data_IF_355038711559
#
_entry.id   IF_355038711559
#
_cell.length_a   1.000
_cell.length_b   1.000
_cell.length_c   1.000
_cell.angle_alpha   90.00
_cell.angle_beta   90.00
_cell.angle_gamma   90.00
#
_symmetry.space_group_name_H-M   'P 1'
#
loop_
_entity.id
_entity.type
_entity.pdbx_description
1 polymer ?
#
# COMPACT_ATOMS: atom_id res chain seq x y z
N UNK A 1 38.75 13.57 0.54
CA UNK A 1 37.65 13.12 -0.06
C UNK A 1 36.78 12.03 0.61
N UNK A 2 35.73 11.99 0.64
CA UNK A 2 34.87 11.10 1.33
C UNK A 2 34.07 10.59 0.46
N UNK A 3 34.28 9.29 0.20
CA UNK A 3 32.97 8.32 -0.97
C UNK A 3 31.67 8.11 0.52
N UNK A 4 30.58 8.85 0.47
CA UNK A 4 29.83 7.95 0.95
C UNK A 4 28.97 6.64 0.39
N UNK A 5 29.39 5.39 0.97
CA UNK A 5 29.19 4.34 0.73
C UNK A 5 27.89 3.72 1.44
N UNK A 6 26.48 3.97 0.37
CA UNK A 6 25.15 3.56 1.17
C UNK A 6 25.27 2.74 1.52
N UNK A 7 24.98 2.80 2.63
CA UNK A 7 24.88 1.89 4.19
C UNK A 7 23.69 0.93 3.96
N UNK A 8 23.68 0.02 3.52
CA UNK A 8 22.69 -1.24 3.66
C UNK A 8 22.83 -1.77 4.86
N UNK A 9 20.96 -1.15 5.54
CA UNK A 9 21.02 -1.43 6.96
C UNK A 9 20.78 -2.60 7.45
N UNK A 10 21.75 -3.34 7.71
CA UNK A 10 21.51 -4.49 8.46
C UNK A 10 21.26 -4.18 10.30
N UNK A 11 20.18 -4.90 10.56
CA UNK A 11 19.44 -4.72 11.87
C UNK A 11 19.82 -6.37 12.35
N UNK A 12 20.82 -6.08 13.27
CA UNK A 12 21.01 -7.42 14.23
C UNK A 12 20.26 -7.63 15.31
N UNK A 13 19.55 -8.37 15.63
CA UNK A 13 19.13 -8.75 16.59
C UNK A 13 19.57 -10.03 17.59
N UNK A 14 20.25 -9.85 18.53
CA UNK A 14 20.73 -10.79 19.28
C UNK A 14 19.94 -11.15 20.98
N UNK A 15 20.15 -12.54 21.05
CA UNK A 15 19.33 -13.20 22.15
C UNK A 15 17.78 -13.41 21.83
N UNK A 16 17.66 -14.03 20.84
CA UNK A 16 16.21 -14.80 20.51
C UNK A 16 15.93 -15.59 21.64
N UNK A 17 14.97 -15.47 22.60
CA UNK A 17 14.82 -16.96 23.64
C UNK A 17 13.55 -17.33 23.06
N UNK A 18 12.60 -17.19 21.72
CA UNK A 18 11.76 -17.98 21.45
C UNK A 18 11.94 -18.36 20.40
N UNK A 19 11.05 -19.46 19.58
CA UNK A 19 11.09 -19.77 18.42
C UNK A 19 10.02 -19.12 17.30
N UNK A 20 9.95 -17.82 17.57
CA UNK A 20 9.65 -16.29 17.07
C UNK A 20 10.02 -14.92 16.91
N UNK A 21 9.71 -14.80 15.82
CA UNK A 21 10.49 -13.15 16.15
C UNK A 21 9.25 -12.24 15.16
N UNK A 22 9.25 -11.27 15.84
CA UNK A 22 8.58 -9.98 15.33
C UNK A 22 9.57 -8.93 14.57
N UNK A 23 10.14 -8.87 13.53
CA UNK A 23 10.34 -7.74 12.73
C UNK A 23 9.18 -6.96 12.31
N UNK A 24 9.55 -5.50 12.82
CA UNK A 24 8.94 -4.53 12.92
C UNK A 24 9.66 -3.28 11.90
N UNK A 25 8.69 -2.38 11.30
CA UNK A 25 9.96 -1.08 10.76
C UNK A 25 10.10 -1.30 9.30
N UNK A 26 9.44 -2.42 9.05
CA UNK A 26 9.98 -3.05 7.44
C UNK A 26 9.35 -1.98 6.56
N UNK A 27 10.10 -2.08 5.39
CA UNK A 27 9.33 -0.97 4.46
C UNK A 27 8.73 -1.90 3.57
N UNK A 28 7.35 -1.51 2.80
CA UNK A 28 6.80 -1.86 2.15
C UNK A 28 6.79 -2.55 0.83
N UNK A 29 6.40 -3.56 0.32
CA UNK A 29 7.03 -3.85 -0.88
C UNK A 29 8.40 -4.12 -1.65
N UNK A 30 9.38 -4.20 -0.56
CA UNK A 30 10.61 -4.42 -0.19
C UNK A 30 11.24 -6.01 0.14
N UNK A 31 12.07 -6.12 -0.97
CA UNK A 31 12.82 -7.76 -0.79
C UNK A 31 13.63 -7.32 0.79
N UNK A 32 13.37 -8.34 1.28
CA UNK A 32 14.16 -8.84 2.60
C UNK A 32 14.94 -10.32 2.61
N UNK A 33 16.36 -9.89 3.35
CA UNK A 33 17.07 -11.15 3.67
C UNK A 33 17.10 -11.42 4.61
N UNK A 34 16.68 -12.60 5.55
CA UNK A 34 16.54 -12.98 6.88
C UNK A 34 17.52 -14.15 7.05
N UNK A 35 18.63 -14.06 8.06
CA UNK A 35 19.31 -14.84 8.47
C UNK A 35 19.49 -15.45 9.97
N UNK A 36 19.34 -16.37 10.44
CA UNK A 36 19.66 -17.09 11.71
C UNK A 36 20.24 -17.93 12.38
N UNK A 37 20.67 -17.63 12.71
CA UNK A 37 22.11 -18.62 13.28
C UNK A 37 21.63 -18.81 15.22
N UNK A 38 22.55 -20.15 15.13
CA UNK A 38 22.34 -20.42 16.94
C UNK A 38 23.92 -20.11 17.48
N UNK A 39 23.95 -19.83 18.57
CA UNK A 39 25.35 -19.42 19.37
C UNK A 39 25.55 -20.07 20.50
N UNK A 40 25.98 -21.04 20.67
CA UNK A 40 26.53 -21.67 22.10
C UNK A 40 27.58 -21.20 22.90
N UNK A 41 27.91 -21.42 23.72
CA UNK A 41 29.29 -21.25 24.45
C UNK A 41 30.40 -22.00 23.95
N UNK A 42 30.08 -23.15 23.02
CA UNK A 42 31.26 -24.09 22.06
C UNK A 42 30.96 -23.36 20.34
N UNK A 43 30.65 -21.98 20.20
CA UNK A 43 30.35 -21.65 18.91
C UNK A 43 29.16 -21.22 18.42
N UNK A 44 29.10 -21.47 17.12
CA UNK A 44 27.63 -20.64 16.32
C UNK A 44 27.46 -22.10 14.53
N UNK A 45 26.27 -21.87 14.92
CA UNK A 45 26.09 -22.86 13.46
C UNK A 45 26.49 -22.28 12.10
N UNK A 46 26.44 -22.27 11.14
CA UNK A 46 25.79 -22.11 9.96
C UNK A 46 24.76 -21.26 10.04
N UNK A 47 24.54 -20.23 9.06
CA UNK A 47 23.46 -19.83 9.34
C UNK A 47 22.56 -20.38 8.56
N UNK A 48 21.10 -20.35 8.63
CA UNK A 48 20.01 -20.99 8.07
C UNK A 48 19.67 -19.26 7.13
N UNK A 49 18.75 -19.08 6.20
CA UNK A 49 18.55 -17.68 4.91
C UNK A 49 17.21 -18.55 4.52
N UNK A 50 16.71 -17.02 4.77
CA UNK A 50 15.09 -16.82 3.69
C UNK A 50 14.88 -15.47 2.66
N UNK A 51 14.21 -15.80 2.41
CA UNK A 51 14.53 -14.24 1.59
C UNK A 51 12.48 -14.21 1.38
N UNK A 52 12.29 -12.66 1.33
CA UNK A 52 10.66 -12.45 0.88
C UNK A 52 10.18 -11.15 1.06
N UNK A 53 9.58 -11.04 0.00
CA UNK A 53 8.51 -9.68 -0.21
C UNK A 53 7.77 -9.31 0.82
N UNK A 54 8.50 -7.98 1.51
CA UNK A 54 6.71 -7.56 2.32
C UNK A 54 5.46 -7.41 1.36
N UNK A 55 4.48 -7.19 1.89
CA UNK A 55 3.34 -7.12 1.41
C UNK A 55 3.15 -5.41 1.28
N UNK A 56 2.47 -5.30 -0.05
CA UNK A 56 2.28 -4.06 -0.38
C UNK A 56 1.11 -3.11 0.33
N UNK A 57 1.63 -1.92 1.01
CA UNK A 57 0.44 -1.17 1.81
C UNK A 57 -0.17 -0.28 0.56
N UNK A 58 -1.39 -0.55 0.17
CA UNK A 58 -1.65 -0.15 -0.63
C UNK A 58 -2.74 1.28 -0.53
N UNK A 59 -3.39 1.57 0.81
CA UNK A 59 -4.58 2.23 1.64
C UNK A 59 -3.75 3.96 1.03
N UNK A 60 -4.55 5.07 -0.46
CA UNK A 60 -4.43 5.75 -0.38
C UNK A 60 -4.88 6.51 0.94
N UNK A 61 -4.24 8.17 1.02
CA UNK A 61 -4.61 9.14 2.86
C UNK A 61 -5.14 10.08 1.82
N UNK A 62 -5.82 10.87 2.43
CA UNK A 62 -6.29 12.06 2.40
C UNK A 62 -7.39 12.07 1.02
N UNK A 63 -8.70 11.12 1.18
CA UNK A 63 -9.61 11.19 0.05
C UNK A 63 -10.21 12.35 -0.36
N UNK A 64 -10.27 13.16 -0.82
CA UNK A 64 -11.34 14.59 -0.78
C UNK A 64 -12.04 14.67 -2.24
N UNK A 65 -13.20 15.13 -1.70
CA UNK A 65 -14.17 16.19 -2.66
C UNK A 65 -14.20 17.02 -2.63
N UNK A 66 -13.61 17.59 -3.76
CA UNK A 66 -13.34 19.14 -4.19
C UNK A 66 -13.99 20.10 -4.85
N UNK A 67 -15.04 19.52 -5.70
CA UNK A 67 -16.37 20.33 -6.29
C UNK A 67 -17.14 19.36 -6.57
N UNK A 68 -18.65 19.54 -6.67
CA UNK A 68 -19.40 18.99 -6.64
C UNK A 68 -20.47 19.63 -7.21
N UNK A 69 -21.17 19.11 -8.49
CA UNK A 69 -22.24 19.74 -8.96
C UNK A 69 -23.26 18.32 -9.72
N UNK A 70 -24.29 19.27 -10.40
CA UNK A 70 -25.03 18.26 -10.51
C UNK A 70 -24.59 17.28 -11.78
N UNK A 71 -23.46 17.61 -12.42
CA UNK A 71 -23.16 16.63 -13.34
C UNK A 71 -21.78 16.29 -13.22
N UNK A 72 -20.96 16.77 -12.25
CA UNK A 72 -19.43 16.00 -12.22
C UNK A 72 -19.28 16.28 -10.82
N UNK A 73 -18.18 15.57 -10.44
CA UNK A 73 -17.17 15.80 -8.90
C UNK A 73 -16.18 15.15 -9.20
N UNK A 74 -15.21 15.97 -8.47
CA UNK A 74 -13.52 16.19 -8.60
C UNK A 74 -13.39 15.70 -7.20
N UNK A 75 -12.35 14.32 -7.54
CA UNK A 75 -12.14 13.42 -6.16
C UNK A 75 -10.38 13.66 -6.56
N UNK A 76 -10.00 13.87 -4.93
CA UNK A 76 -8.08 13.67 -4.86
C UNK A 76 -8.07 12.85 -3.72
N UNK A 77 -6.88 12.37 -3.43
CA UNK A 77 -6.13 11.25 -2.65
C UNK A 77 -4.75 11.87 -2.69
N UNK A 78 -3.57 11.33 -2.06
CA UNK A 78 -2.49 10.86 -1.85
C UNK A 78 -2.11 9.58 -1.88
N UNK A 79 -0.84 9.19 -2.30
CA UNK A 79 -0.39 7.74 -2.45
C UNK A 79 -0.45 7.22 -1.07
N UNK A 80 -0.28 5.95 -0.93
CA UNK A 80 0.05 5.68 0.14
C UNK A 80 1.26 5.85 1.07
N UNK A 81 1.16 6.24 2.51
CA UNK A 81 2.84 6.43 2.93
C UNK A 81 4.10 5.83 3.06
N UNK A 82 3.86 4.42 2.55
CA UNK A 82 4.42 3.40 2.55
C UNK A 82 4.30 2.75 1.42
N UNK A 83 4.62 2.45 0.30
CA UNK A 83 4.84 1.83 -0.70
C UNK A 83 6.02 2.03 -1.80
N UNK A 84 7.00 1.13 -1.85
CA UNK A 84 7.78 1.36 -2.63
C UNK A 84 7.43 0.76 -4.25
N UNK A 85 5.96 -0.14 -4.41
CA UNK A 85 5.85 -0.38 -5.78
C UNK A 85 5.20 0.06 -6.62
N UNK A 86 4.72 0.14 -7.97
CA UNK A 86 4.15 0.31 -8.66
C UNK A 86 2.60 0.85 -8.06
N UNK A 87 1.72 2.03 -8.48
CA UNK A 87 0.57 2.22 -7.82
C UNK A 87 -0.57 2.58 -9.05
N UNK A 88 -1.63 1.69 -8.42
CA UNK A 88 -2.61 2.45 -9.51
C UNK A 88 -4.16 2.27 -8.96
N UNK A 89 -5.05 3.14 -8.80
CA UNK A 89 -6.05 3.50 -8.40
C UNK A 89 -7.22 3.27 -9.53
N UNK A 90 -8.49 2.59 -8.50
CA UNK A 90 -9.76 2.72 -8.86
C UNK A 90 -10.56 3.61 -8.37
N UNK A 91 -11.68 4.26 -9.06
CA UNK A 91 -12.79 5.14 -8.23
C UNK A 91 -14.11 4.21 -8.37
N UNK A 92 -14.85 3.67 -7.15
CA UNK A 92 -15.70 3.18 -7.69
C UNK A 92 -16.66 4.56 -6.57
N UNK A 93 -18.05 5.17 -7.51
CA UNK A 93 -19.08 5.50 -7.04
C UNK A 93 -20.35 5.17 -7.13
N UNK A 94 -21.39 5.36 -6.51
CA UNK A 94 -22.86 4.98 -7.00
C UNK A 94 -23.48 6.24 -6.14
N UNK A 95 -24.90 6.52 -6.63
CA UNK A 95 -25.90 7.00 -6.05
C UNK A 95 -26.86 6.62 -5.13
N UNK A 96 -27.50 7.08 -4.90
CA UNK A 96 -28.73 6.40 -3.37
C UNK A 96 -29.67 5.91 -4.35
N UNK A 97 -30.67 4.64 -3.94
CA UNK A 97 -30.00 3.75 -2.62
C UNK A 97 -29.04 3.14 -3.34
N UNK A 98 -27.73 2.78 -2.52
CA UNK A 98 -26.18 2.47 -2.71
C UNK A 98 -26.77 0.79 -3.15
N UNK A 99 -26.66 0.25 -4.63
CA UNK A 99 -26.37 -1.13 -5.00
C UNK A 99 -25.34 -1.95 -4.18
N UNK A 100 -25.56 -3.25 -4.20
CA UNK A 100 -24.34 -4.08 -3.20
C UNK A 100 -23.35 -3.64 -4.27
N UNK A 101 -22.13 -3.42 -3.36
CA UNK A 101 -20.70 -2.86 -4.04
C UNK A 101 -20.41 -3.36 -5.50
N UNK A 102 -20.65 -4.64 -5.73
CA UNK A 102 -19.89 -4.81 -7.33
C UNK A 102 -20.98 -4.50 -8.53
N UNK A 103 -21.66 -3.54 -8.11
CA UNK A 103 -22.98 -3.14 -9.22
C UNK A 103 -22.39 -1.57 -9.13
N UNK A 104 -21.33 -1.02 -8.21
CA UNK A 104 -21.04 0.70 -8.55
C UNK A 104 -20.20 0.84 -9.53
N UNK A 105 -20.07 1.95 -10.19
CA UNK A 105 -19.60 2.69 -11.12
C UNK A 105 -18.33 2.24 -11.12
N UNK A 106 -17.28 2.29 -11.98
CA UNK A 106 -15.58 1.87 -11.61
C UNK A 106 -15.00 2.80 -12.51
N UNK A 107 -14.05 3.57 -12.29
CA UNK A 107 -13.33 4.45 -13.14
C UNK A 107 -11.63 3.78 -12.83
N UNK A 108 -10.87 3.47 -14.11
CA UNK A 108 -9.43 2.86 -13.59
C UNK A 108 -8.64 4.17 -14.01
N UNK A 109 -7.65 4.94 -12.88
CA UNK A 109 -7.78 6.09 -13.06
C UNK A 109 -5.59 6.18 -13.32
N UNK A 110 -5.12 4.70 -13.24
CA UNK A 110 -3.98 4.34 -13.32
C UNK A 110 -3.45 5.34 -12.32
N UNK A 111 -2.23 5.98 -12.78
CA UNK A 111 -0.98 6.13 -11.48
C UNK A 111 -1.58 8.12 -10.66
N UNK A 112 -2.83 8.64 -11.88
CA UNK A 112 -3.18 10.09 -11.85
C UNK A 112 -3.77 9.89 -9.82
N UNK A 113 -3.86 10.79 -9.18
CA UNK A 113 -3.98 11.34 -8.07
C UNK A 113 -5.28 11.99 -7.52
N UNK A 114 -5.73 12.68 -8.47
CA UNK A 114 -6.86 13.29 -9.00
C UNK A 114 -7.99 12.89 -10.56
N UNK A 115 -9.26 12.87 -9.83
CA UNK A 115 -9.75 12.81 -11.01
C UNK A 115 -11.41 12.93 -11.16
N UNK A 116 -11.62 13.54 -12.23
CA UNK A 116 -12.99 14.68 -12.44
C UNK A 116 -14.22 13.22 -13.28
N UNK A 117 -14.96 12.89 -12.35
CA UNK A 117 -15.99 12.23 -12.53
C UNK A 117 -17.15 13.42 -13.50
N UNK A 118 -17.06 12.55 -14.18
CA UNK A 118 -18.76 13.36 -15.11
C UNK A 118 -19.51 12.53 -15.55
N UNK A 119 -20.42 12.98 -16.24
CA UNK A 119 -22.24 12.44 -16.71
C UNK A 119 -22.27 12.17 -15.47
N UNK A 120 -22.35 12.37 -14.37
CA UNK A 120 -23.20 12.24 -13.03
C UNK A 120 -24.62 12.73 -13.45
N UNK A 121 -25.48 11.49 -13.92
CA UNK A 121 -26.64 11.15 -13.87
C UNK A 121 -27.76 12.23 -13.30
N UNK A 122 -27.99 13.78 -13.18
CA UNK A 122 -29.32 13.93 -12.54
C UNK A 122 -30.26 13.39 -12.44
N UNK A 123 -30.78 13.05 -11.28
CA UNK A 123 -31.49 12.38 -10.88
C UNK A 123 -32.60 11.48 -12.19
N UNK A 124 -32.09 10.80 -13.09
CA UNK A 124 -33.38 9.99 -14.04
C UNK A 124 -33.80 9.18 -13.90
N UNK A 125 -34.93 9.81 -12.84
CA UNK A 125 -36.02 8.67 -12.85
C UNK A 125 -36.57 8.40 -14.35
N UNK A 126 -36.13 7.22 -14.62
CA UNK A 126 -36.94 6.53 -16.06
C UNK A 126 -38.31 5.73 -14.96
N UNK A 127 -39.15 6.87 -15.36
CA UNK A 127 -40.75 5.70 -14.80
C UNK A 127 -40.97 5.41 -16.19
N UNK A 128 -41.04 4.45 -16.27
CA UNK A 128 -42.15 3.58 -16.84
C UNK A 128 -42.94 2.57 -15.68
#
# INVERSE_FOLDING_TARGET
>A
MKTPQRRNQVVRVDFINEEKYLVTGLKSFTLYEFSLTTTTRYGSSKPARAQEYTEPCTVPQNLRLEAISCETATVSWRAPKMNNGPERYVIQYTQEPAPQFRYWSRYKVGENTRFTLTDLLPDTRSAL
#
